data_IF_390959110009
#
_entry.id   IF_390959110009
#
_cell.length_a   1.000
_cell.length_b   1.000
_cell.length_c   1.000
_cell.angle_alpha   90.00
_cell.angle_beta   90.00
_cell.angle_gamma   90.00
#
_symmetry.space_group_name_H-M   'P 1'
#
loop_
_entity.id
_entity.type
_entity.pdbx_description
1 polymer ?
#
# COMPACT_ATOMS: atom_id res chain seq x y z
N UNK A 1 -25.76 19.90 25.37
CA UNK A 1 -25.98 18.33 24.30
C UNK A 1 -25.99 18.44 22.95
N UNK A 2 -24.14 18.70 22.72
CA UNK A 2 -24.11 18.82 21.12
C UNK A 2 -24.24 17.68 20.06
N UNK A 3 -25.06 17.18 20.23
CA UNK A 3 -25.01 15.60 19.04
C UNK A 3 -24.06 15.73 18.44
N UNK A 4 -23.00 15.33 17.97
CA UNK A 4 -21.81 14.91 16.81
C UNK A 4 -22.25 13.58 16.59
N UNK A 5 -23.24 13.11 15.98
CA UNK A 5 -23.23 12.47 15.15
C UNK A 5 -22.98 12.46 13.39
N UNK A 6 -21.61 12.94 13.72
CA UNK A 6 -20.97 12.61 12.39
C UNK A 6 -21.09 11.23 11.96
N UNK A 7 -21.33 10.76 10.83
CA UNK A 7 -21.75 9.28 10.17
C UNK A 7 -20.54 8.72 10.43
N UNK A 8 -20.07 7.56 11.19
CA UNK A 8 -19.49 6.84 11.72
C UNK A 8 -18.73 6.03 10.66
N UNK A 9 -19.45 5.76 9.65
CA UNK A 9 -18.99 5.11 8.24
C UNK A 9 -19.10 5.83 7.14
N UNK A 10 -18.61 6.02 6.10
CA UNK A 10 -18.00 7.30 4.91
C UNK A 10 -17.59 6.18 3.45
N UNK A 11 -17.59 6.56 2.26
CA UNK A 11 -16.77 6.55 1.77
C UNK A 11 -15.97 7.04 0.54
N UNK A 12 -14.66 6.23 0.63
CA UNK A 12 -13.52 7.37 -0.34
C UNK A 12 -13.80 7.85 -1.37
N UNK A 13 -13.07 8.65 -1.83
CA UNK A 13 -12.75 9.17 -3.40
C UNK A 13 -12.13 7.64 -4.41
N UNK A 14 -11.94 6.98 -4.04
CA UNK A 14 -11.65 5.21 -4.42
C UNK A 14 -12.20 4.89 -4.39
N UNK A 15 -13.50 5.01 -3.78
CA UNK A 15 -14.58 4.09 -3.94
C UNK A 15 -15.04 2.67 -3.01
N UNK A 16 -13.78 2.61 -1.40
CA UNK A 16 -13.86 1.96 -0.58
C UNK A 16 -14.09 2.57 0.84
N UNK A 17 -15.11 1.65 1.39
CA UNK A 17 -15.78 2.12 2.71
C UNK A 17 -14.68 2.39 3.76
N UNK A 18 -15.03 3.23 4.37
CA UNK A 18 -14.42 4.01 5.65
C UNK A 18 -15.08 3.79 6.78
N UNK A 19 -14.75 3.00 8.11
CA UNK A 19 -14.98 3.41 9.39
C UNK A 19 -14.42 4.09 10.26
N UNK A 20 -15.06 5.24 11.30
CA UNK A 20 -14.16 6.13 12.06
C UNK A 20 -13.86 5.72 13.31
N UNK A 21 -12.57 5.00 13.64
CA UNK A 21 -11.73 4.73 14.85
C UNK A 21 -12.16 5.48 15.66
N UNK A 22 -12.57 5.35 16.88
CA UNK A 22 -12.34 6.29 18.60
C UNK A 22 -12.15 5.21 19.07
N UNK A 23 -11.61 5.89 20.35
CA UNK A 23 -11.16 5.39 21.79
C UNK A 23 -9.30 5.30 21.66
N UNK A 24 -8.30 4.03 22.36
CA UNK A 24 -7.13 4.33 22.52
C UNK A 24 -7.28 2.46 21.72
N UNK A 25 -5.89 2.60 20.85
CA UNK A 25 -5.53 1.29 20.14
C UNK A 25 -5.75 0.41 21.46
N UNK A 26 -6.35 -0.95 21.31
CA UNK A 26 -6.09 -1.92 21.92
C UNK A 26 -5.34 -3.53 21.01
N UNK A 27 -4.03 -3.46 20.84
CA UNK A 27 -3.13 -4.19 19.98
C UNK A 27 -2.73 -5.81 20.57
N UNK A 28 -2.89 -6.42 20.20
CA UNK A 28 -2.26 -8.13 20.69
C UNK A 28 -0.71 -8.17 19.80
N UNK A 29 -0.05 -9.21 20.39
CA UNK A 29 0.89 -9.68 19.31
C UNK A 29 0.21 -10.89 17.89
N UNK A 30 0.61 -10.35 16.77
CA UNK A 30 0.26 -10.27 15.75
C UNK A 30 1.17 -11.88 15.36
N UNK A 31 0.62 -12.83 14.73
CA UNK A 31 1.22 -13.66 14.40
C UNK A 31 1.60 -13.61 12.54
N UNK A 32 2.65 -13.10 12.43
CA UNK A 32 2.67 -13.18 10.91
C UNK A 32 3.65 -14.24 10.60
N UNK A 33 3.31 -15.35 10.92
CA UNK A 33 3.92 -16.65 10.31
C UNK A 33 1.83 -17.09 10.05
N UNK A 34 1.76 -16.92 10.28
CA UNK A 34 -0.32 -17.05 10.01
C UNK A 34 -0.50 -16.12 8.30
N UNK A 35 0.19 -15.05 8.28
CA UNK A 35 0.12 -14.42 7.29
C UNK A 35 1.33 -14.65 5.88
N UNK A 36 2.44 -15.03 6.12
CA UNK A 36 3.54 -15.43 5.73
C UNK A 36 3.37 -16.18 4.22
N UNK A 37 2.18 -17.48 4.53
CA UNK A 37 2.03 -18.37 3.43
C UNK A 37 1.42 -17.89 2.66
N UNK A 38 0.48 -16.30 2.53
CA UNK A 38 0.16 -15.71 1.44
C UNK A 38 0.69 -14.24 0.71
N UNK A 39 2.21 -14.53 0.94
CA UNK A 39 3.25 -14.02 -0.45
C UNK A 39 2.91 -14.69 -1.39
N UNK A 40 2.61 -14.03 -2.37
CA UNK A 40 2.87 -14.24 -3.85
C UNK A 40 4.15 -14.04 -4.42
N UNK A 41 4.93 -13.31 -4.11
CA UNK A 41 6.53 -12.71 -4.47
C UNK A 41 7.24 -12.90 -3.23
N UNK A 42 8.78 -12.95 -3.70
CA UNK A 42 9.59 -12.79 -2.36
C UNK A 42 9.89 -13.93 -1.79
N UNK A 43 9.01 -15.05 -2.26
CA UNK A 43 9.33 -16.43 -1.97
C UNK A 43 10.82 -17.49 -2.22
N UNK A 44 11.94 -17.04 -3.20
CA UNK A 44 12.44 -17.85 -4.24
C UNK A 44 13.42 -17.16 -3.72
N UNK A 45 14.55 -18.59 -3.82
CA UNK A 45 16.23 -17.71 -2.86
C UNK A 45 16.85 -16.53 -3.44
N UNK A 46 17.30 -15.91 -2.62
CA UNK A 46 17.86 -14.92 -2.63
C UNK A 46 16.95 -13.01 -2.30
N UNK A 47 16.22 -13.54 -2.19
CA UNK A 47 15.15 -12.64 -1.65
C UNK A 47 15.62 -12.49 0.01
N UNK A 48 15.83 -11.18 0.62
CA UNK A 48 15.91 -11.11 2.06
C UNK A 48 14.95 -10.03 2.80
N UNK A 49 15.15 -10.36 3.85
CA UNK A 49 14.15 -8.75 5.00
C UNK A 49 14.53 -7.84 4.36
N UNK A 50 14.11 -6.97 4.32
CA UNK A 50 13.65 -5.52 4.01
C UNK A 50 14.68 -5.05 5.44
N UNK A 51 15.71 -3.86 5.25
CA UNK A 51 16.40 -3.29 6.20
C UNK A 51 18.05 -4.03 6.30
N UNK A 52 18.62 -4.89 5.76
CA UNK A 52 19.50 -5.76 5.24
C UNK A 52 20.41 -5.22 4.26
N UNK A 53 21.36 -4.84 4.40
CA UNK A 53 22.73 -4.07 3.34
C UNK A 53 22.28 -5.53 2.24
N UNK A 54 22.60 -5.01 0.53
CA UNK A 54 23.00 -3.53 0.32
C UNK A 54 21.75 -2.36 0.47
N UNK A 55 22.15 -1.37 1.04
CA UNK A 55 20.78 -0.32 0.65
C UNK A 55 21.07 0.22 -0.69
N UNK A 56 20.10 1.06 -1.01
CA UNK A 56 20.02 1.74 -2.66
C UNK A 56 20.51 2.87 -2.38
N UNK A 57 21.13 3.84 -3.15
CA UNK A 57 21.50 4.91 -3.04
C UNK A 57 19.87 6.02 -3.22
N UNK A 58 20.20 6.78 -2.92
CA UNK A 58 19.06 7.83 -2.78
C UNK A 58 19.11 8.46 -4.74
N UNK A 59 17.79 8.15 -5.38
CA UNK A 59 17.93 8.49 -6.59
C UNK A 59 18.14 7.14 -7.83
N UNK A 60 18.59 6.76 -7.06
CA UNK A 60 18.34 5.26 -7.77
C UNK A 60 16.69 4.65 -8.17
N UNK A 61 16.90 3.68 -8.95
CA UNK A 61 15.40 3.34 -9.27
C UNK A 61 15.17 1.86 -8.46
N UNK A 62 14.01 1.89 -7.68
CA UNK A 62 13.45 0.38 -6.82
C UNK A 62 11.99 0.17 -7.73
N UNK A 63 11.98 -1.38 -7.97
CA UNK A 63 10.67 -1.52 -7.92
C UNK A 63 10.05 -2.08 -6.98
N UNK A 64 8.69 -1.02 -6.79
CA UNK A 64 7.65 -1.54 -5.31
C UNK A 64 6.88 -2.68 -6.29
N UNK A 65 6.44 -3.29 -5.66
CA UNK A 65 5.88 -4.83 -6.31
C UNK A 65 5.01 -5.67 -5.30
N UNK A 66 3.57 -5.47 -5.73
CA UNK A 66 2.31 -6.68 -5.52
C UNK A 66 2.29 -7.53 -6.40
N UNK A 67 2.80 -8.64 -6.27
CA UNK A 67 1.91 -9.68 -6.87
C UNK A 67 1.93 -9.53 -8.48
N UNK A 68 1.38 -9.38 -9.03
CA UNK A 68 1.32 -8.73 -10.40
C UNK A 68 1.86 -7.15 -10.99
N UNK A 69 1.72 -6.33 -9.67
CA UNK A 69 1.71 -4.92 -9.75
C UNK A 69 3.67 -4.97 -9.55
N UNK A 70 3.79 -3.30 -10.52
CA UNK A 70 5.28 -3.02 -10.58
C UNK A 70 5.06 -1.05 -10.87
N UNK A 71 5.57 -1.05 -9.60
CA UNK A 71 5.55 0.54 -9.62
C UNK A 71 7.19 0.91 -9.19
N UNK A 72 7.28 1.48 -10.76
CA UNK A 72 8.97 1.94 -10.58
C UNK A 72 8.93 3.56 -9.87
N UNK A 73 9.99 3.62 -9.04
CA UNK A 73 9.51 4.43 -7.61
C UNK A 73 11.48 5.18 -7.81
N UNK A 74 11.48 6.28 -7.40
CA UNK A 74 13.12 6.66 -6.83
C UNK A 74 12.93 6.77 -5.41
N UNK A 75 14.16 6.03 -5.21
CA UNK A 75 14.66 5.97 -3.84
C UNK A 75 15.04 7.39 -3.18
N UNK A 76 14.28 7.72 -1.74
CA UNK A 76 14.62 8.53 -0.98
C UNK A 76 15.86 8.29 0.04
N UNK A 77 15.51 7.34 0.57
CA UNK A 77 15.90 6.79 1.61
C UNK A 77 15.77 4.89 1.62
N UNK A 78 17.37 4.03 2.22
CA UNK A 78 16.38 3.18 2.57
C UNK A 78 18.25 2.64 3.46
N UNK A 79 17.87 2.12 4.39
CA UNK A 79 18.71 1.88 5.73
C UNK A 79 18.07 1.06 6.44
N UNK A 80 18.73 0.59 7.91
CA UNK A 80 18.34 0.03 8.45
C UNK A 80 16.94 0.16 9.35
N UNK A 81 16.20 1.73 8.75
CA UNK A 81 14.89 1.45 9.94
C UNK A 81 14.17 1.00 8.48
N UNK A 82 14.16 1.34 7.38
CA UNK A 82 13.18 1.07 6.08
C UNK A 82 13.69 1.40 4.73
N UNK A 83 12.61 1.36 3.93
CA UNK A 83 12.54 1.76 2.65
C UNK A 83 12.00 3.26 2.60
N UNK A 84 12.14 4.47 2.15
CA UNK A 84 11.26 5.63 1.50
C UNK A 84 11.75 5.25 0.18
N UNK A 85 10.31 5.54 -0.58
CA UNK A 85 10.55 5.89 -2.01
C UNK A 85 9.45 6.69 -2.55
N UNK A 86 9.45 7.62 -3.77
CA UNK A 86 8.75 8.36 -4.80
C UNK A 86 8.49 7.73 -5.89
N UNK A 87 7.38 7.63 -5.91
CA UNK A 87 6.43 7.38 -7.17
C UNK A 87 6.09 8.80 -7.80
N UNK A 88 6.91 8.64 -8.82
CA UNK A 88 5.88 10.26 -9.57
C UNK A 88 5.10 10.34 -10.40
N UNK A 89 4.13 11.14 -10.33
CA UNK A 89 2.98 11.96 -10.94
C UNK A 89 3.35 11.03 -12.44
N UNK A 90 2.24 10.74 -13.21
CA UNK A 90 2.32 10.28 -14.47
C UNK A 90 3.35 8.78 -14.55
N UNK A 91 3.94 8.16 -13.78
CA UNK A 91 4.59 7.05 -13.67
C UNK A 91 3.69 6.02 -14.63
N UNK A 92 4.38 5.48 -15.75
CA UNK A 92 3.31 4.03 -16.12
C UNK A 92 4.12 3.39 -14.61
N UNK A 93 3.01 2.00 -14.62
CA UNK A 93 2.96 1.30 -13.58
C UNK A 93 2.42 0.19 -14.01
N UNK A 94 2.58 -1.02 -13.81
CA UNK A 94 1.89 -2.33 -13.83
C UNK A 94 0.64 -2.39 -12.87
N UNK A 95 -0.57 -2.27 -13.32
CA UNK A 95 -1.63 -2.62 -12.07
C UNK A 95 -2.32 -4.21 -12.43
N UNK A 96 -3.30 -3.68 -11.90
CA UNK A 96 -4.55 -5.17 -12.30
C UNK A 96 -5.62 -4.72 -12.84
N UNK A 97 -6.50 -5.28 -13.76
CA UNK A 97 -7.91 -5.01 -14.54
C UNK A 97 -8.61 -6.49 -14.26
N UNK A 98 -10.10 -5.70 -14.21
CA UNK A 98 -10.88 -7.41 -14.72
C UNK A 98 -10.55 -8.17 -15.73
N UNK A 99 -10.38 -9.01 -16.39
CA UNK A 99 -10.12 -9.70 -17.94
C UNK A 99 -11.35 -8.74 -18.82
N UNK A 100 -12.35 -7.97 -18.55
CA UNK A 100 -13.34 -7.50 -19.33
C UNK A 100 -12.76 -6.17 -19.77
N UNK A 101 -11.83 -5.55 -18.93
CA UNK A 101 -11.01 -4.45 -18.75
C UNK A 101 -11.70 -3.37 -18.06
N UNK A 102 -12.87 -4.03 -16.98
CA UNK A 102 -13.39 -3.24 -16.01
C UNK A 102 -11.96 -2.82 -14.83
N UNK A 103 -12.08 -1.94 -14.55
CA UNK A 103 -11.32 -1.61 -12.91
C UNK A 103 -12.22 -3.03 -11.89
N UNK A 104 -11.22 -2.88 -11.32
CA UNK A 104 -11.35 -4.34 -9.66
C UNK A 104 -12.95 -3.24 -9.42
N UNK A 105 -12.67 -2.30 -8.85
CA UNK A 105 -14.17 -1.20 -7.66
C UNK A 105 -14.79 -1.38 -8.74
N UNK A 106 -15.30 -1.55 -9.89
CA UNK A 106 -16.42 -1.41 -11.05
C UNK A 106 -17.24 -2.79 -10.73
N UNK A 107 -15.93 -3.61 -10.26
CA UNK A 107 -17.13 -5.26 -10.35
C UNK A 107 -17.76 -5.27 -8.93
N UNK A 108 -18.40 -5.85 -8.81
CA UNK A 108 -19.85 -6.09 -7.64
C UNK A 108 -19.15 -6.29 -6.21
N UNK A 109 -18.82 -6.00 -5.08
CA UNK A 109 -17.82 -6.11 -4.25
C UNK A 109 -17.80 -8.30 -3.97
N UNK A 110 -19.04 -8.49 -4.10
CA UNK A 110 -19.54 -10.18 -3.67
C UNK A 110 -18.86 -11.10 -4.98
N UNK A 111 -18.39 -10.48 -6.12
CA UNK A 111 -17.76 -11.20 -7.08
C UNK A 111 -16.37 -10.74 -7.27
N UNK A 112 -15.51 -9.50 -6.31
CA UNK A 112 -14.24 -9.09 -7.09
C UNK A 112 -13.50 -9.84 -6.63
N UNK A 113 -13.22 -10.70 -5.65
CA UNK A 113 -12.58 -11.25 -5.22
C UNK A 113 -11.93 -12.97 -5.95
N UNK A 114 -13.68 -13.32 -6.42
CA UNK A 114 -13.20 -14.57 -7.56
C UNK A 114 -13.32 -13.89 -8.89
N UNK A 115 -13.31 -12.81 -9.66
CA UNK A 115 -13.11 -12.48 -10.65
C UNK A 115 -11.73 -12.57 -10.97
N UNK A 116 -11.75 -13.62 -12.00
CA UNK A 116 -10.30 -13.48 -12.81
C UNK A 116 -9.51 -12.07 -13.51
N UNK A 117 -8.17 -11.74 -12.89
CA UNK A 117 -7.39 -10.66 -13.11
C UNK A 117 -6.55 -10.73 -13.98
N UNK A 118 -5.84 -9.63 -14.98
CA UNK A 118 -5.51 -9.36 -15.66
C UNK A 118 -4.22 -8.29 -15.51
N UNK A 119 -2.79 -8.87 -15.61
CA UNK A 119 -1.77 -7.48 -15.60
C UNK A 119 -2.33 -6.35 -16.20
N UNK A 120 -2.07 -4.78 -16.28
CA UNK A 120 -2.42 -4.52 -17.51
C UNK A 120 -1.53 -2.84 -17.13
N UNK A 121 -0.83 -2.08 -18.30
CA UNK A 121 0.06 -0.68 -17.84
C UNK A 121 -1.35 0.22 -17.96
N UNK A 122 -0.72 0.95 -16.88
CA UNK A 122 -1.40 2.56 -16.60
C UNK A 122 -0.57 3.35 -15.79
N UNK A 123 -1.10 4.14 -16.01
CA UNK A 123 -0.45 5.62 -15.68
C UNK A 123 -0.90 6.16 -13.88
N UNK A 124 0.00 6.05 -13.35
CA UNK A 124 -0.44 6.75 -11.48
C UNK A 124 -1.15 7.83 -11.87
N UNK A 125 -2.65 8.34 -11.48
CA UNK A 125 -3.00 9.34 -11.54
C UNK A 125 -3.04 10.10 -10.11
N UNK A 126 -2.90 11.39 -10.34
CA UNK A 126 -2.63 12.04 -8.87
C UNK A 126 -1.18 12.44 -8.64
N UNK A 127 -1.44 13.66 -7.66
CA UNK A 127 0.09 14.11 -7.38
C UNK A 127 1.05 12.66 -6.99
N UNK A 128 2.34 12.89 -7.17
CA UNK A 128 3.58 11.92 -6.46
C UNK A 128 3.36 11.50 -5.26
N UNK A 129 3.51 10.14 -4.70
CA UNK A 129 3.49 9.59 -3.58
C UNK A 129 4.42 9.22 -3.13
N UNK A 130 4.88 10.01 -1.83
CA UNK A 130 6.03 8.76 -0.63
C UNK A 130 5.19 7.64 -0.40
N UNK A 131 6.04 6.62 -0.69
CA UNK A 131 5.79 5.22 0.40
C UNK A 131 7.30 5.07 1.07
N UNK A 132 6.58 4.48 2.48
CA UNK A 132 7.24 4.71 3.37
C UNK A 132 7.05 3.24 3.79
N UNK A 133 8.31 2.20 3.88
CA UNK A 133 8.23 0.74 4.42
C UNK A 133 9.18 0.49 5.45
N UNK A 134 8.79 0.50 6.91
CA UNK A 134 9.50 0.52 8.04
C UNK A 134 10.03 -1.23 7.84
N UNK A 135 10.96 -1.65 8.64
CA UNK A 135 11.79 -2.65 8.59
C UNK A 135 11.10 -3.52 9.48
N UNK A 136 10.78 -4.86 9.05
CA UNK A 136 10.16 -5.89 9.92
C UNK A 136 8.33 -5.24 10.15
N UNK A 137 7.81 -4.15 9.78
CA UNK A 137 6.62 -4.16 9.68
C UNK A 137 5.42 -4.41 8.73
N UNK A 138 4.62 -4.52 9.12
CA UNK A 138 3.78 -5.17 8.34
C UNK A 138 2.81 -4.37 7.31
N UNK A 139 3.57 -2.86 7.38
CA UNK A 139 2.55 -2.53 6.75
C UNK A 139 3.29 -0.80 6.30
N UNK A 140 3.02 -0.17 5.43
CA UNK A 140 3.69 0.64 4.70
C UNK A 140 3.11 1.91 4.74
N UNK A 141 3.44 3.19 4.94
CA UNK A 141 3.12 4.50 4.98
C UNK A 141 2.74 5.37 3.68
N UNK A 142 1.64 5.68 3.17
CA UNK A 142 1.77 6.69 2.07
C UNK A 142 1.23 7.85 2.08
N UNK A 143 2.13 9.11 1.60
CA UNK A 143 2.04 10.22 2.26
C UNK A 143 1.49 11.07 1.16
N UNK A 144 0.08 11.26 1.08
CA UNK A 144 -0.66 11.94 0.13
C UNK A 144 -0.71 13.09 0.43
N UNK A 145 -0.96 14.15 -0.65
CA UNK A 145 -0.81 15.34 -0.97
C UNK A 145 -2.19 16.19 -1.46
N UNK A 146 -3.17 17.46 -1.05
CA UNK A 146 -3.99 18.08 -2.47
C UNK A 146 -3.25 18.81 -3.16
N UNK A 147 -3.72 19.38 -4.17
CA UNK A 147 -3.29 19.69 -5.21
C UNK A 147 -2.80 20.88 -4.83
N UNK A 148 -2.86 21.38 -3.75
CA UNK A 148 -1.85 23.04 -3.44
C UNK A 148 -0.63 22.45 -2.83
N UNK A 149 -0.28 21.36 -2.68
CA UNK A 149 0.79 20.50 -2.24
C UNK A 149 0.55 20.41 -0.42
N UNK A 150 -0.54 20.64 0.19
CA UNK A 150 -0.64 20.49 1.42
C UNK A 150 -0.90 18.84 1.99
N UNK A 151 -0.58 18.86 2.74
CA UNK A 151 -0.84 17.28 3.60
C UNK A 151 -2.51 17.11 3.77
N UNK A 152 -2.48 16.07 2.65
CA UNK A 152 -4.27 15.49 2.95
C UNK A 152 -4.17 14.44 3.88
N UNK A 153 -3.51 13.57 4.00
CA UNK A 153 -3.49 12.37 4.70
C UNK A 153 -2.18 11.70 4.66
N UNK A 154 -2.45 10.21 5.59
CA UNK A 154 -1.13 9.01 5.22
C UNK A 154 -2.64 8.04 5.31
N UNK A 155 -2.00 7.56 4.29
CA UNK A 155 -2.88 5.81 4.36
C UNK A 155 -1.84 5.45 4.46
N UNK A 156 -1.61 4.14 5.67
CA UNK A 156 -1.40 2.99 6.45
C UNK A 156 -1.95 1.38 5.38
N UNK A 157 -1.28 0.97 4.46
CA UNK A 157 -1.62 0.16 3.59
C UNK A 157 -0.97 -1.03 4.31
N UNK A 158 -1.65 -1.97 5.20
CA UNK A 158 -1.60 -3.15 5.54
C UNK A 158 -1.04 -4.03 4.92
N UNK A 159 0.19 -4.76 5.10
CA UNK A 159 0.56 -5.79 3.84
C UNK A 159 1.82 -6.41 4.50
N UNK A 160 2.00 -7.61 4.45
CA UNK A 160 3.19 -8.56 4.43
C UNK A 160 4.80 -7.21 4.47
N UNK A 161 5.60 -7.86 5.69
CA UNK A 161 6.28 -7.14 6.06
C UNK A 161 7.41 -7.73 4.25
N UNK A 162 8.35 -6.14 4.11
CA UNK A 162 8.96 -5.96 2.74
C UNK A 162 10.17 -7.15 2.80
N UNK A 163 10.32 -7.75 1.26
CA UNK A 163 11.31 -8.63 1.28
C UNK A 163 12.29 -7.63 0.09
N UNK A 164 13.27 -7.83 0.22
CA UNK A 164 14.18 -6.74 -1.22
C UNK A 164 15.51 -7.79 -1.78
N UNK A 165 15.46 -7.55 -3.15
CA UNK A 165 16.12 -8.31 -3.99
C UNK A 165 16.47 -7.80 -5.45
N UNK A 166 18.26 -7.29 -4.98
CA UNK A 166 18.80 -5.98 -5.98
C UNK A 166 17.94 -4.70 -5.56
N UNK A 167 17.16 -4.39 -6.73
CA UNK A 167 16.59 -3.04 -7.19
C UNK A 167 14.87 -3.29 -6.59
N UNK A 168 14.97 -4.47 -6.23
CA UNK A 168 13.11 -4.88 -6.45
C UNK A 168 12.69 -5.09 -4.64
N UNK A 169 11.50 -4.51 -4.23
CA UNK A 169 11.23 -4.30 -3.09
C UNK A 169 10.02 -5.25 -3.43
N UNK A 170 9.38 -6.63 -2.65
CA UNK A 170 7.87 -7.08 -2.91
C UNK A 170 7.47 -7.33 -1.13
N UNK A 171 6.05 -7.17 -1.29
CA UNK A 171 5.29 -7.07 -0.22
C UNK A 171 3.79 -8.19 -0.75
N UNK A 172 2.93 -8.13 -0.03
CA UNK A 172 1.55 -8.68 -0.33
C UNK A 172 0.92 -7.72 0.41
N UNK A 173 -0.06 -7.22 -0.30
CA UNK A 173 -1.33 -5.95 -0.10
C UNK A 173 -2.32 -7.11 0.85
N UNK A 174 -2.75 -6.99 2.29
CA UNK A 174 -3.65 -7.30 3.19
C UNK A 174 -5.36 -7.04 3.49
N UNK A 175 -5.48 -6.06 2.13
CA UNK A 175 -6.90 -5.84 1.91
C UNK A 175 -6.97 -4.44 2.65
N UNK A 176 -7.27 -4.92 3.88
CA UNK A 176 -7.51 -3.49 5.17
C UNK A 176 -6.17 -2.47 5.24
N UNK A 177 -6.94 -1.34 5.28
CA UNK A 177 -5.94 -0.04 5.34
C UNK A 177 -6.70 0.85 6.57
N UNK A 178 -5.70 1.85 6.61
CA UNK A 178 -5.62 3.00 8.08
C UNK A 178 -5.94 4.29 6.80
N UNK A 179 -6.69 5.33 7.38
CA UNK A 179 -6.15 6.85 6.72
C UNK A 179 -6.25 7.37 8.37
N UNK A 180 -5.09 7.95 8.17
CA UNK A 180 -5.12 9.12 8.73
C UNK A 180 -4.98 10.22 8.86
N UNK A 181 -6.39 11.32 8.06
CA UNK A 181 -6.53 12.66 8.33
C UNK A 181 -5.23 13.89 8.64
N UNK A 182 -4.80 14.68 7.42
CA UNK A 182 -4.26 15.53 8.41
C UNK A 182 -4.98 16.22 9.47
N UNK A 183 -6.42 16.07 9.73
CA UNK A 183 -6.81 16.65 10.87
C UNK A 183 -6.63 15.69 12.79
N UNK A 184 -5.78 14.92 12.18
CA UNK A 184 -5.67 13.57 13.32
C UNK A 184 -7.30 12.58 13.32
N UNK A 185 -7.89 12.96 12.44
CA UNK A 185 -8.73 11.56 12.21
C UNK A 185 -8.71 10.10 11.86
N UNK A 186 -8.72 9.26 12.31
CA UNK A 186 -8.04 7.91 11.92
C UNK A 186 -10.15 7.13 11.62
N UNK A 187 -8.96 6.85 10.25
CA UNK A 187 -10.74 5.46 9.58
C UNK A 187 -10.09 4.36 9.22
N UNK A 188 -10.45 3.13 9.39
CA UNK A 188 -10.15 2.00 9.25
C UNK A 188 -10.56 1.74 7.72
N UNK A 189 -10.21 1.61 6.92
CA UNK A 189 -10.62 1.56 5.90
C UNK A 189 -10.75 -0.23 4.98
N UNK A 190 -11.88 -0.43 4.17
CA UNK A 190 -11.73 -1.38 3.44
C UNK A 190 -12.21 -2.90 4.02
N UNK A 191 -12.77 -2.73 5.13
CA UNK A 191 -12.91 -4.03 6.42
C UNK A 191 -14.14 -4.94 5.86
N UNK A 192 -14.88 -4.21 4.94
CA UNK A 192 -16.05 -4.99 4.01
C UNK A 192 -15.51 -5.66 2.67
N UNK A 193 -14.17 -5.44 2.04
CA UNK A 193 -13.59 -6.01 1.47
C UNK A 193 -12.66 -6.90 1.61
N UNK A 194 -12.15 -6.84 3.32
CA UNK A 194 -11.57 -7.86 4.62
C UNK A 194 -12.62 -8.77 4.34
N UNK A 195 -14.32 -8.76 4.41
CA UNK A 195 -14.73 -9.59 4.93
C UNK A 195 -15.38 -10.47 3.45
N UNK A 196 -15.30 -9.54 2.10
CA UNK A 196 -15.85 -10.23 1.36
C UNK A 196 -14.47 -11.47 0.74
N UNK A 197 -13.35 -10.84 0.93
CA UNK A 197 -12.39 -11.34 0.40
C UNK A 197 -12.27 -13.33 1.15
N UNK A 198 -12.58 -13.28 2.41
CA UNK A 198 -12.78 -14.40 3.46
C UNK A 198 -14.54 -15.29 2.90
N UNK A 199 -14.91 -14.48 2.40
CA UNK A 199 -16.57 -15.44 1.89
C UNK A 199 -15.84 -16.07 0.68
N UNK A 200 -15.09 -15.23 0.03
CA UNK A 200 -14.66 -15.90 -1.27
C UNK A 200 -13.90 -16.99 -1.49
N UNK A 201 -13.14 -17.33 0.03
CA UNK A 201 -11.93 -18.07 0.18
C UNK A 201 -10.91 -17.69 0.05
N UNK A 202 -10.79 -16.30 -0.36
CA UNK A 202 -9.65 -15.40 -0.09
C UNK A 202 -8.78 -15.34 1.05
N UNK A 203 -8.63 -16.40 2.36
CA UNK A 203 -8.35 -16.10 3.84
C UNK A 203 -9.22 -17.29 4.65
N UNK A 204 -8.80 -17.01 5.90
CA UNK A 204 -9.54 -17.31 6.67
C UNK A 204 -9.93 -16.54 7.72
N UNK A 205 -11.01 -16.72 8.60
CA UNK A 205 -11.28 -15.75 10.08
C UNK A 205 -10.22 -15.69 10.87
N UNK A 206 -9.39 -16.57 10.38
CA UNK A 206 -8.39 -16.54 11.74
C UNK A 206 -7.36 -15.47 11.16
N UNK A 207 -6.70 -15.45 9.85
CA UNK A 207 -6.31 -14.64 8.55
C UNK A 207 -6.53 -13.45 8.94
N UNK A 208 -7.96 -13.09 9.05
CA UNK A 208 -8.94 -11.60 9.05
C UNK A 208 -8.70 -11.14 9.97
N UNK A 209 -8.70 -11.71 11.52
CA UNK A 209 -8.35 -11.48 12.83
C UNK A 209 -6.84 -10.96 13.06
N UNK A 210 -5.69 -11.88 12.48
CA UNK A 210 -4.02 -11.46 12.10
C UNK A 210 -4.57 -9.61 11.12
N UNK A 211 -4.94 -9.68 10.47
CA UNK A 211 -5.25 -8.35 9.88
C UNK A 211 -5.61 -7.27 10.56
N UNK A 212 -6.91 -7.58 11.26
CA UNK A 212 -7.23 -6.57 12.08
C UNK A 212 -6.30 -6.48 13.30
N UNK A 213 -5.50 -7.29 14.08
CA UNK A 213 -4.80 -6.98 14.78
C UNK A 213 -2.82 -6.19 14.38
N UNK A 214 -2.94 -6.55 12.98
CA UNK A 214 -1.94 -5.44 12.30
C UNK A 214 -2.46 -4.38 12.31
N UNK A 215 -3.72 -3.86 12.33
CA UNK A 215 -4.43 -2.59 12.06
C UNK A 215 -4.44 -2.09 13.66
N UNK A 216 -4.46 -2.56 14.51
CA UNK A 216 -4.95 -2.72 16.21
C UNK A 216 -3.04 -1.94 16.21
N UNK A 217 -2.09 -2.76 16.23
CA UNK A 217 -0.64 -2.58 16.13
C UNK A 217 -0.30 -1.28 15.40
N UNK A 218 -0.49 -0.94 14.39
CA UNK A 218 -0.07 0.07 13.13
C UNK A 218 -0.49 1.27 13.87
N UNK A 219 -1.87 1.33 14.36
CA UNK A 219 -2.53 2.51 15.25
C UNK A 219 -1.41 2.56 16.57
N UNK A 220 -1.45 2.11 17.43
CA UNK A 220 -1.01 1.95 18.67
C UNK A 220 0.85 2.42 18.30
N UNK A 221 1.49 1.66 17.52
CA UNK A 221 3.03 1.83 17.36
C UNK A 221 2.90 2.99 16.65
N UNK A 222 2.53 3.29 15.38
CA UNK A 222 2.63 4.36 14.28
C UNK A 222 1.80 5.74 14.87
N UNK A 223 0.92 5.84 14.98
CA UNK A 223 -0.21 6.33 14.79
C UNK A 223 -0.21 7.25 16.65
N UNK A 224 -0.79 6.70 17.70
CA UNK A 224 -0.40 6.66 18.55
C UNK A 224 0.95 7.13 19.43
N UNK A 225 1.94 6.06 18.75
CA UNK A 225 2.94 6.20 19.30
C UNK A 225 3.73 7.09 18.57
N UNK A 226 3.35 7.80 17.58
CA UNK A 226 3.91 8.79 16.39
C UNK A 226 5.63 8.58 16.15
N UNK A 227 5.45 6.97 15.43
CA UNK A 227 6.70 6.28 15.03
C UNK A 227 7.10 7.39 13.75
N UNK A 228 8.07 7.23 13.31
CA UNK A 228 9.38 8.12 12.08
C UNK A 228 8.37 7.92 10.87
N UNK A 229 7.81 7.09 10.22
CA UNK A 229 7.05 7.41 9.18
C UNK A 229 5.86 8.79 9.15
N UNK A 230 5.49 9.11 10.38
CA UNK A 230 4.29 10.22 10.92
C UNK A 230 5.67 11.59 10.94
N UNK A 231 6.62 11.54 10.56
CA UNK A 231 7.45 12.10 11.38
C UNK A 231 7.32 13.40 10.06
N UNK A 232 7.37 14.50 10.67
CA UNK A 232 7.09 16.40 9.91
C UNK A 232 7.64 16.67 8.79
N UNK A 233 9.36 15.31 8.98
CA UNK A 233 10.13 15.67 7.62
C UNK A 233 9.50 14.69 6.16
N UNK A 234 8.60 14.27 6.60
CA UNK A 234 7.73 12.97 5.51
C UNK A 234 6.48 13.82 5.04
N UNK A 235 5.84 14.88 5.91
CA UNK A 235 5.01 15.82 5.30
C UNK A 235 5.77 17.02 4.80
N UNK A 236 6.00 17.33 4.57
CA UNK A 236 7.26 18.66 3.84
C UNK A 236 7.69 18.34 2.97
N UNK A 237 8.21 16.89 2.48
CA UNK A 237 9.41 16.66 1.81
C UNK A 237 8.86 17.04 0.16
N UNK A 238 9.62 17.47 -0.58
CA UNK A 238 9.25 17.26 -2.05
C UNK A 238 10.53 16.45 -2.76
N UNK A 239 10.02 15.84 -4.14
CA UNK A 239 11.19 15.25 -4.61
C UNK A 239 12.24 16.64 -5.32
N UNK A 240 13.77 16.08 -5.87
CA UNK A 240 14.45 17.05 -6.58
C UNK A 240 13.95 17.68 -7.37
N UNK A 241 13.86 18.89 -7.98
CA UNK A 241 13.74 19.18 -9.11
C UNK A 241 14.39 18.37 -10.72
N UNK A 242 15.44 17.59 -10.25
CA UNK A 242 16.50 16.97 -11.24
C UNK A 242 15.68 15.61 -11.25
N UNK A 243 15.09 15.35 -10.53
CA UNK A 243 14.26 13.48 -10.51
C UNK A 243 13.47 13.43 -11.91
N UNK A 244 13.80 12.72 -12.45
CA UNK A 244 12.90 12.23 -13.54
C UNK A 244 11.70 10.86 -13.48
N UNK A 245 10.81 10.69 -13.81
CA UNK A 245 9.93 9.60 -13.76
C UNK A 245 10.84 8.69 -14.14
N UNK A 246 10.54 7.33 -13.34
CA UNK A 246 11.52 6.11 -13.81
C UNK A 246 10.48 5.68 -14.53
N UNK A 247 10.88 4.76 -15.76
CA UNK A 247 10.29 4.33 -16.25
C UNK A 247 10.31 2.80 -16.35
N UNK A 248 9.01 1.99 -16.75
CA UNK A 248 8.69 0.74 -16.62
C UNK A 248 10.27 -0.18 -17.66
N UNK A 249 10.34 -1.18 -16.78
CA UNK A 249 11.67 -2.21 -17.17
C UNK A 249 10.98 -3.08 -18.54
N UNK A 250 11.81 -3.00 -19.51
CA UNK A 250 11.52 -3.77 -20.55
C UNK A 250 11.24 -5.22 -20.40
N UNK A 251 11.04 -5.93 -19.22
CA UNK A 251 10.61 -7.29 -18.97
C UNK A 251 9.87 -8.01 -19.59
N UNK A 252 9.58 -9.37 -19.67
CA UNK A 252 8.59 -9.98 -20.37
C UNK A 252 7.31 -9.93 -19.57
N UNK A 253 7.15 -9.89 -18.33
CA UNK A 253 6.00 -9.68 -17.29
C UNK A 253 5.42 -8.24 -17.73
N UNK A 254 5.72 -7.37 -18.21
CA UNK A 254 5.57 -5.82 -18.36
C UNK A 254 5.29 -5.70 -20.15
N UNK A 255 6.08 -6.45 -20.95
CA UNK A 255 5.37 -6.56 -22.23
C UNK A 255 3.86 -7.94 -22.03
N UNK A 256 3.78 -8.47 -21.74
CA UNK A 256 2.62 -9.32 -21.39
C UNK A 256 1.79 -8.31 -20.61
N UNK A 257 1.85 -7.79 -19.86
CA UNK A 257 0.73 -6.22 -19.33
C UNK A 257 0.43 -5.75 -20.53
N UNK A 258 1.55 -4.88 -21.46
CA UNK A 258 0.98 -4.00 -22.06
C UNK A 258 0.31 -5.05 -23.51
N UNK A 259 0.47 -5.85 -23.53
CA UNK A 259 -0.20 -6.62 -24.45
C UNK A 259 -1.99 -7.16 -24.40
N UNK A 260 -2.41 -7.02 -22.85
CA UNK A 260 -3.64 -7.43 -21.96
C UNK A 260 -3.88 -5.90 -21.79
N UNK A 261 -3.31 -4.61 -21.84
CA UNK A 261 -3.84 -3.46 -21.52
C UNK A 261 -4.69 -2.99 -22.82
N UNK A 262 -6.11 -2.66 -22.80
CA UNK A 262 -7.08 -2.17 -23.84
C UNK A 262 -7.05 -0.61 -23.82
N UNK A 263 -6.90 -0.51 -25.28
CA UNK A 263 -6.72 1.35 -25.39
C UNK A 263 -7.76 1.89 -24.35
N UNK A 264 -7.24 3.46 -23.81
CA UNK A 264 -8.18 4.28 -23.14
C UNK A 264 -8.98 5.14 -24.33
#
# INVERSE_FOLDING_TARGET
MNDTSGDDTTVSESGGTMQRMSGTASPRDVDLALLEPHRLLGTEPGWTTAGSRPFLAPGATVLWRYGLGIDPMRVVRDDERGLVAWLAEDTEVVGTAAVDGRSLREVPLDERFGHERVAVVRRWQGSGVLRIAPTGRPWSVWVFREDDGSLAGHYVNLELPHRRRATQSATRDLVLDLWLEASGELWLKDADELEAAVAAGHGSAELAAEIHAAAEWARAELIEGRDWPLDDEWATWQPPADWTVPALPDSDEVRAARATTLPS
#
